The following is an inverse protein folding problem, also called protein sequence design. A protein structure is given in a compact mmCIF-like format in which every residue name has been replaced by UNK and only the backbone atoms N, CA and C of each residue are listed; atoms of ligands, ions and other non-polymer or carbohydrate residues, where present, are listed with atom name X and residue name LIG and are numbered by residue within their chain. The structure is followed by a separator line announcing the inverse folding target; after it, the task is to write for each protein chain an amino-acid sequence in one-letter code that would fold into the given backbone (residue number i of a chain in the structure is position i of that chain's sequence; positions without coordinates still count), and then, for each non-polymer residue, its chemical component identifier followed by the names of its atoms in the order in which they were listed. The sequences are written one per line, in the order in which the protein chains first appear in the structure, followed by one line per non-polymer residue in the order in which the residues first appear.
data_IF_482226472468
#
_entry.id   IF_482226472468
#
_cell.length_a   1.000
_cell.length_b   1.000
_cell.length_c   1.000
_cell.angle_alpha   90.00
_cell.angle_beta   90.00
_cell.angle_gamma   90.00
#
_symmetry.space_group_name_H-M   'P 1'
#
loop_
_entity.id
_entity.type
_entity.pdbx_description
1 polymer ?
#
# COMPACT_ATOMS: atom_id res chain seq x y z
N UNK A 1 -11.86 -6.94 2.00
CA UNK A 1 -11.70 -5.76 2.92
C UNK A 1 -12.10 -4.46 2.77
N UNK A 2 -12.55 -3.53 2.96
CA UNK A 2 -13.28 -2.50 2.33
C UNK A 2 -12.04 -1.56 2.31
N UNK A 3 -11.52 -0.73 1.43
CA UNK A 3 -10.24 -0.02 0.66
C UNK A 3 -10.64 1.44 1.65
N UNK A 4 -11.71 1.43 1.66
CA UNK A 4 -11.50 3.03 2.39
C UNK A 4 -11.45 2.82 4.11
N UNK A 5 -11.72 1.76 4.70
CA UNK A 5 -11.30 1.36 6.20
C UNK A 5 -9.95 1.10 6.34
N UNK A 6 -9.13 0.41 5.30
CA UNK A 6 -7.80 0.40 5.11
C UNK A 6 -6.79 2.03 5.24
N UNK A 7 -7.73 2.85 4.38
CA UNK A 7 -7.16 4.13 4.00
C UNK A 7 -7.14 4.80 4.97
N UNK A 8 -8.23 5.01 5.90
CA UNK A 8 -8.51 5.19 7.55
C UNK A 8 -8.02 4.67 8.50
N UNK A 9 -7.37 3.44 8.82
CA UNK A 9 -6.51 2.55 9.43
C UNK A 9 -5.20 3.02 9.39
N UNK A 10 -4.76 3.29 7.73
CA UNK A 10 -3.39 3.85 7.41
C UNK A 10 -3.71 5.44 8.24
N UNK A 11 -4.51 6.09 7.91
CA UNK A 11 -4.35 7.72 8.56
C UNK A 11 -4.20 7.71 9.87
N UNK A 12 -4.83 6.88 10.94
CA UNK A 12 -4.75 6.78 12.43
C UNK A 12 -3.16 6.12 12.74
N UNK A 13 -2.60 4.94 11.92
CA UNK A 13 -1.78 4.78 12.35
C UNK A 13 -0.19 5.99 11.92
N UNK A 14 -0.28 7.06 10.81
CA UNK A 14 0.33 7.75 10.40
C UNK A 14 0.23 8.97 11.82
N UNK A 15 -0.57 9.06 11.92
CA UNK A 15 -0.88 10.60 12.93
C UNK A 15 -0.21 9.80 14.80
N UNK A 16 -0.58 8.67 15.12
CA UNK A 16 0.13 7.60 16.19
C UNK A 16 1.29 7.64 16.26
N UNK A 17 2.08 7.47 14.67
CA UNK A 17 3.64 7.61 14.60
C UNK A 17 4.19 9.28 14.91
N UNK A 18 3.51 9.81 13.99
CA UNK A 18 3.98 11.32 14.23
C UNK A 18 4.14 11.86 15.31
N UNK A 19 2.94 11.40 16.28
CA UNK A 19 2.70 11.78 18.15
C UNK A 19 4.06 10.92 18.59
N UNK A 20 4.38 10.22 18.50
CA UNK A 20 5.50 9.71 19.19
C UNK A 20 7.15 9.98 18.62
N UNK A 21 6.74 10.07 17.49
CA UNK A 21 7.82 10.93 16.77
C UNK A 21 8.81 11.99 17.13
N UNK A 22 7.78 13.04 16.93
CA UNK A 22 7.43 14.82 18.07
C UNK A 22 7.71 14.41 19.37
N UNK A 23 7.20 13.68 19.62
CA UNK A 23 7.69 13.53 21.43
C UNK A 23 8.88 12.78 21.73
N UNK A 24 9.84 12.16 21.03
CA UNK A 24 11.14 11.80 20.95
C UNK A 24 12.30 12.57 20.26
N UNK A 25 11.68 13.53 19.35
CA UNK A 25 12.45 14.99 18.97
C UNK A 25 12.68 15.79 20.39
N UNK A 26 11.62 16.10 20.71
CA UNK A 26 11.53 17.04 21.82
C UNK A 26 12.55 17.01 23.20
N UNK A 27 12.22 15.17 23.29
CA UNK A 27 12.81 14.56 24.23
C UNK A 27 14.37 14.80 24.27
N UNK A 28 15.03 14.58 22.37
CA UNK A 28 16.08 14.61 21.94
C UNK A 28 16.82 16.57 21.98
N UNK A 29 15.74 17.34 22.41
CA UNK A 29 16.34 18.99 22.15
C UNK A 29 15.59 19.42 21.06
N UNK A 30 15.31 18.92 19.67
CA UNK A 30 14.96 19.02 18.52
C UNK A 30 13.79 20.14 18.24
N UNK A 31 13.74 20.89 17.44
CA UNK A 31 12.48 21.24 17.19
C UNK A 31 11.58 20.87 16.44
N UNK A 32 10.43 21.22 16.92
CA UNK A 32 8.74 20.58 16.13
C UNK A 32 9.30 20.76 15.03
N UNK A 33 8.48 19.46 14.05
CA UNK A 33 9.07 19.50 12.70
C UNK A 33 7.79 20.94 12.05
N UNK A 34 7.89 21.63 11.13
CA UNK A 34 7.25 22.42 10.31
C UNK A 34 6.31 22.18 9.86
N UNK A 35 4.78 22.90 9.49
CA UNK A 35 3.95 22.27 9.01
C UNK A 35 3.96 21.43 7.62
N UNK A 36 4.75 22.22 6.69
CA UNK A 36 4.74 22.01 5.54
C UNK A 36 5.75 20.35 5.34
N UNK A 37 6.48 20.28 6.49
CA UNK A 37 7.39 18.87 6.46
C UNK A 37 6.47 18.18 6.82
N UNK A 38 5.60 18.04 7.65
CA UNK A 38 3.97 17.29 8.43
C UNK A 38 3.33 16.70 7.27
N UNK A 39 3.03 17.70 6.46
CA UNK A 39 2.11 17.50 5.28
C UNK A 39 2.97 16.46 4.29
N UNK A 40 4.37 16.51 4.41
CA UNK A 40 4.63 16.23 3.03
C UNK A 40 5.11 14.65 3.49
N UNK A 41 5.65 14.52 4.91
CA UNK A 41 5.58 12.79 5.34
C UNK A 41 4.36 12.19 5.33
N UNK A 42 2.91 13.09 5.58
CA UNK A 42 1.57 12.60 5.18
C UNK A 42 1.42 12.22 4.51
N UNK A 43 1.90 13.00 3.29
CA UNK A 43 1.49 12.37 1.85
C UNK A 43 2.70 11.29 1.32
N UNK A 44 3.83 11.03 1.58
CA UNK A 44 4.65 9.93 1.05
C UNK A 44 3.94 8.44 2.06
N UNK A 45 3.59 8.63 3.62
CA UNK A 45 2.87 7.80 3.74
C UNK A 45 1.79 7.12 3.45
N UNK A 46 0.66 7.61 3.21
CA UNK A 46 -0.34 7.06 2.40
C UNK A 46 0.02 7.05 0.81
N UNK A 47 0.70 7.52 -0.04
CA UNK A 47 1.51 7.44 -0.93
C UNK A 47 2.13 5.91 -1.53
N UNK A 48 2.72 5.94 0.11
CA UNK A 48 3.38 4.19 0.33
C UNK A 48 2.28 3.33 0.72
N UNK A 49 1.15 3.28 1.05
CA UNK A 49 0.18 2.79 1.23
C UNK A 49 -1.19 2.65 0.44
N UNK A 50 -1.39 3.56 -0.98
CA UNK A 50 -1.94 3.60 -1.38
C UNK A 50 -1.62 2.39 -2.58
N UNK A 51 -2.15 1.63 -2.64
CA UNK A 51 -1.94 0.05 -3.46
C UNK A 51 -1.34 0.22 -4.88
N UNK A 52 0.19 -0.20 -4.60
CA UNK A 52 0.52 -0.76 -6.17
C UNK A 52 -0.46 -1.30 -7.07
N UNK A 53 -1.46 -1.04 -7.74
CA UNK A 53 -1.51 -1.76 -8.63
C UNK A 53 -0.53 -2.60 -9.58
N UNK A 54 -0.68 -3.72 -9.63
CA UNK A 54 0.14 -4.69 -10.35
C UNK A 54 -0.74 -5.14 -11.71
N UNK A 55 0.01 -4.49 -12.70
CA UNK A 55 -0.94 -5.11 -14.23
C UNK A 55 -0.52 -6.26 -14.57
N UNK A 56 -1.44 -7.64 -14.70
CA UNK A 56 -0.66 -8.69 -15.18
C UNK A 56 -1.00 -9.04 -16.54
N UNK A 57 0.15 -9.51 -17.28
CA UNK A 57 0.06 -9.77 -18.70
C UNK A 57 -1.69 -10.66 -19.01
N UNK A 58 -2.26 -9.73 -20.38
CA UNK A 58 -3.08 -10.65 -20.65
C UNK A 58 -2.80 -12.07 -21.27
N UNK A 59 -3.67 -12.75 -20.77
CA UNK A 59 -3.50 -14.34 -21.39
C UNK A 59 -3.51 -14.33 -23.03
N UNK A 60 -2.45 -14.22 -23.74
CA UNK A 60 -2.35 -14.27 -25.09
C UNK A 60 -2.62 -15.85 -25.09
N UNK A 61 -3.86 -16.49 -25.77
CA UNK A 61 -4.05 -17.23 -26.29
C UNK A 61 -3.47 -17.43 -28.14
N UNK A 62 -2.26 -17.77 -27.87
CA UNK A 62 -1.58 -18.39 -29.04
C UNK A 62 -1.18 -19.52 -29.29
N UNK A 63 -2.42 -20.23 -29.37
CA UNK A 63 -2.37 -21.08 -30.18
C UNK A 63 -1.17 -22.09 -29.72
N UNK A 64 -1.89 -23.13 -28.84
CA UNK A 64 -1.59 -24.88 -28.64
C UNK A 64 -2.52 -24.97 -27.56
N UNK A 65 -3.21 -25.49 -27.29
CA UNK A 65 -4.00 -26.43 -26.35
C UNK A 65 -3.65 -27.58 -25.70
N UNK A 66 -2.62 -27.63 -24.32
CA UNK A 66 -2.95 -28.56 -23.89
C UNK A 66 -3.37 -28.55 -22.04
N UNK A 67 -3.11 -27.45 -21.73
CA UNK A 67 -3.78 -27.38 -19.88
C UNK A 67 -4.61 -26.16 -20.19
N UNK A 68 -6.16 -26.53 -19.76
CA UNK A 68 -7.07 -25.87 -19.83
C UNK A 68 -6.77 -24.81 -18.21
N UNK A 69 -6.00 -25.03 -16.99
CA UNK A 69 -5.29 -25.20 -15.88
C UNK A 69 -4.06 -23.60 -16.10
N UNK A 70 -3.73 -22.91 -17.07
CA UNK A 70 -3.04 -21.77 -17.23
C UNK A 70 -3.25 -20.72 -15.81
N UNK A 71 -3.13 -21.43 -14.49
CA UNK A 71 -3.65 -20.89 -12.78
C UNK A 71 -2.47 -20.15 -13.08
N UNK A 72 -2.39 -18.87 -13.50
CA UNK A 72 -2.02 -17.55 -13.05
C UNK A 72 -2.58 -16.58 -12.53
N UNK A 73 -4.08 -16.97 -12.60
CA UNK A 73 -5.27 -16.49 -12.51
C UNK A 73 -5.90 -15.83 -10.74
N UNK A 74 -5.59 -16.48 -10.56
CA UNK A 74 -6.41 -16.63 -8.92
C UNK A 74 -5.49 -17.05 -7.79
N UNK A 75 -4.75 -17.74 -7.67
CA UNK A 75 -3.47 -18.09 -6.55
C UNK A 75 -2.49 -16.84 -6.22
N UNK A 76 -2.17 -16.45 -7.52
CA UNK A 76 -1.37 -15.72 -7.69
C UNK A 76 -1.58 -13.99 -7.06
N UNK A 77 -2.97 -13.85 -7.45
CA UNK A 77 -3.64 -12.81 -7.26
C UNK A 77 -4.18 -12.33 -5.66
N UNK A 78 -4.38 -14.26 -5.52
CA UNK A 78 -4.54 -14.35 -3.93
C UNK A 78 -3.58 -13.74 -2.89
N UNK A 79 -2.41 -14.61 -3.60
CA UNK A 79 -1.19 -13.93 -3.10
C UNK A 79 -0.42 -12.74 -3.03
N UNK A 80 -0.79 -11.62 -4.16
CA UNK A 80 -0.45 -10.43 -4.22
C UNK A 80 -1.58 -9.62 -3.45
N UNK A 81 -2.75 -10.21 -2.86
CA UNK A 81 -4.10 -9.64 -2.33
C UNK A 81 -3.62 -9.79 -1.09
N UNK A 82 -3.14 -10.91 -0.82
CA UNK A 82 -2.92 -11.14 0.74
C UNK A 82 -1.86 -10.34 0.90
N UNK A 83 -0.81 -9.45 0.60
CA UNK A 83 0.56 -8.87 0.77
C UNK A 83 -0.17 -7.30 0.73
N UNK A 84 -1.65 -7.14 0.77
CA UNK A 84 -2.37 -6.04 0.91
C UNK A 84 -2.31 -5.06 -0.80
N UNK A 85 -1.89 -5.65 -1.38
CA UNK A 85 -1.83 -5.02 -3.06
C UNK A 85 -3.12 -5.48 -3.88
N UNK A 86 -3.46 -4.50 -4.63
CA UNK A 86 -4.80 -4.97 -5.53
C UNK A 86 -4.58 -5.56 -6.87
N UNK A 87 -4.62 -6.24 -7.51
CA UNK A 87 -4.46 -6.51 -8.72
C UNK A 87 -6.14 -5.65 -9.94
N UNK A 88 -5.49 -5.57 -10.92
CA UNK A 88 -6.65 -5.40 -12.13
C UNK A 88 -6.59 -6.53 -12.79
N UNK A 89 -7.19 -6.73 -13.77
CA UNK A 89 -7.33 -7.28 -14.84
C UNK A 89 -6.74 -6.71 -15.94
#
# INVERSE_FOLDING_TARGET
MDTNKMREQASNEFDAWLDGYEKDRGANGWMPLEPYVRKHMRNAFVASREAVVVELPEAHMNGSYTDPQVLYAEEVRQAIEAQGLKVTP
#
